data_IF_226085036300
#
_entry.id   IF_226085036300
#
_cell.length_a   1.000
_cell.length_b   1.000
_cell.length_c   1.000
_cell.angle_alpha   90.00
_cell.angle_beta   90.00
_cell.angle_gamma   90.00
#
_symmetry.space_group_name_H-M   'P 1'
#
loop_
_entity.id
_entity.type
_entity.pdbx_description
1 polymer ?
#
# COMPACT_ATOMS: atom_id res chain seq x y z
N UNK A 1 -8.18 22.10 -0.06
CA UNK A 1 -7.03 21.98 0.47
C UNK A 1 -6.53 22.95 1.34
N UNK A 2 -7.16 22.59 2.80
CA UNK A 2 -6.45 23.71 3.93
C UNK A 2 -4.61 23.61 3.67
N UNK A 3 -4.33 24.69 3.68
CA UNK A 3 -2.47 24.74 3.52
C UNK A 3 -1.88 24.41 5.09
N UNK A 4 -1.49 23.42 5.09
CA UNK A 4 -0.71 22.90 6.15
C UNK A 4 0.51 23.74 6.33
N UNK A 5 0.26 24.00 7.46
CA UNK A 5 1.78 24.71 8.28
C UNK A 5 2.86 23.69 8.32
N UNK A 6 4.20 24.60 7.00
CA UNK A 6 5.07 24.08 6.52
C UNK A 6 5.84 23.55 8.41
N UNK A 7 5.43 22.81 8.67
CA UNK A 7 6.15 22.19 10.25
C UNK A 7 7.61 22.00 9.31
N UNK A 8 8.50 22.47 9.86
CA UNK A 8 10.30 22.10 9.37
C UNK A 8 10.82 21.17 9.81
N UNK A 9 9.99 20.14 9.28
CA UNK A 9 10.09 18.23 9.48
C UNK A 9 10.96 17.92 7.98
N UNK A 10 11.92 17.52 8.78
CA UNK A 10 13.14 16.80 7.67
C UNK A 10 12.74 15.11 7.61
N UNK A 11 12.13 14.96 6.16
CA UNK A 11 11.83 13.38 6.11
C UNK A 11 13.11 13.11 5.46
N UNK A 12 13.70 12.04 5.83
CA UNK A 12 14.66 10.87 5.24
C UNK A 12 14.22 9.28 4.98
N UNK A 13 13.66 8.84 3.99
CA UNK A 13 13.16 7.69 3.33
C UNK A 13 14.40 7.03 2.67
N UNK A 14 14.19 5.68 3.43
CA UNK A 14 15.22 4.81 3.03
C UNK A 14 14.81 3.81 1.99
N UNK A 15 15.40 3.64 1.07
CA UNK A 15 15.47 2.55 0.35
C UNK A 15 14.01 1.71 0.11
N UNK A 16 15.04 0.83 1.07
CA UNK A 16 13.92 -0.36 1.48
C UNK A 16 12.18 0.04 1.75
N UNK A 17 11.99 1.18 2.53
CA UNK A 17 10.70 1.25 2.18
C UNK A 17 9.50 1.42 0.97
N UNK A 18 10.65 2.27 0.09
CA UNK A 18 10.36 2.67 -1.10
C UNK A 18 9.52 1.40 -2.12
N UNK A 19 11.27 0.51 -1.78
CA UNK A 19 10.94 -1.13 -2.52
C UNK A 19 9.66 -1.76 -1.66
N UNK A 20 9.57 -1.74 -0.96
CA UNK A 20 8.67 -2.53 -0.53
C UNK A 20 6.60 -1.95 -0.50
N UNK A 21 6.66 -0.60 -0.56
CA UNK A 21 5.37 0.24 -0.83
C UNK A 21 5.35 -0.71 -2.42
N UNK A 22 5.91 -0.02 -3.20
CA UNK A 22 5.70 -0.15 -4.18
C UNK A 22 5.63 -1.43 -4.96
N UNK A 23 7.11 -2.55 -4.44
CA UNK A 23 6.13 -3.98 -4.44
C UNK A 23 4.99 -4.47 -4.09
N UNK A 24 4.36 -4.14 -2.71
CA UNK A 24 3.03 -4.51 -2.24
C UNK A 24 1.86 -3.97 -3.57
N UNK A 25 2.14 -2.63 -4.12
CA UNK A 25 1.26 -1.84 -4.97
C UNK A 25 0.88 -2.76 -5.77
N UNK A 26 2.50 -3.40 -7.02
CA UNK A 26 2.31 -4.00 -8.01
C UNK A 26 1.99 -5.40 -7.70
N UNK A 27 2.51 -5.96 -6.87
CA UNK A 27 1.24 -7.17 -5.93
C UNK A 27 0.47 -7.13 -6.31
N UNK A 28 -0.62 -6.31 -5.59
CA UNK A 28 -2.17 -6.21 -5.41
C UNK A 28 -2.51 -5.83 -7.25
N UNK A 29 -1.92 -5.02 -7.53
CA UNK A 29 -2.29 -4.93 -9.40
C UNK A 29 -2.48 -6.32 -10.21
N UNK A 30 -1.30 -6.68 -10.46
CA UNK A 30 -1.44 -7.75 -10.55
C UNK A 30 -1.88 -8.93 -10.46
N UNK A 31 -2.43 -9.20 -9.23
CA UNK A 31 -3.52 -10.15 -8.56
C UNK A 31 -4.57 -9.61 -9.04
N UNK A 32 -5.48 -8.47 -8.86
CA UNK A 32 -6.18 -7.60 -9.43
C UNK A 32 -6.51 -7.97 -11.31
N UNK A 33 -5.61 -8.03 -11.91
CA UNK A 33 -5.43 -7.84 -13.41
C UNK A 33 -5.69 -9.43 -13.75
N UNK A 34 -5.62 -10.54 -12.85
CA UNK A 34 -5.39 -11.70 -13.70
C UNK A 34 -6.83 -12.22 -14.22
N UNK A 35 -7.30 -12.11 -15.80
CA UNK A 35 -8.34 -12.58 -15.56
C UNK A 35 -8.91 -14.49 -15.54
N UNK A 36 -10.09 -14.33 -14.85
CA UNK A 36 -10.67 -15.40 -14.41
C UNK A 36 -10.39 -16.75 -15.41
N UNK A 37 -9.32 -17.67 -15.02
CA UNK A 37 -8.81 -18.57 -16.07
C UNK A 37 -10.15 -19.68 -15.60
N UNK A 38 -11.30 -19.04 -16.36
CA UNK A 38 -12.11 -20.25 -15.95
C UNK A 38 -13.55 -20.20 -17.42
N UNK A 39 -13.11 -21.17 -18.30
CA UNK A 39 -14.07 -21.41 -18.79
C UNK A 39 -14.83 -20.76 -20.39
N UNK A 40 -14.51 -19.73 -21.52
CA UNK A 40 -15.67 -20.64 -22.87
C UNK A 40 -14.82 -20.61 -24.11
N UNK A 41 -13.84 -21.36 -24.83
CA UNK A 41 -13.61 -21.33 -26.32
C UNK A 41 -15.23 -21.64 -26.92
N UNK A 42 -15.42 -20.30 -27.42
CA UNK A 42 -16.53 -20.56 -28.82
C UNK A 42 -16.68 -19.78 -29.55
N UNK A 43 -15.47 -19.40 -30.30
CA UNK A 43 -15.95 -18.86 -31.92
C UNK A 43 -16.88 -17.93 -32.02
N UNK A 44 -16.12 -16.44 -32.82
CA UNK A 44 -16.75 -16.12 -34.07
C UNK A 44 -16.29 -14.82 -34.09
N UNK A 45 -15.62 -14.49 -35.35
CA UNK A 45 -14.66 -12.95 -35.64
C UNK A 45 -16.41 -12.23 -36.28
N UNK A 46 -16.94 -11.44 -35.69
CA UNK A 46 -17.18 -9.63 -36.18
C UNK A 46 -17.20 -8.42 -34.99
N UNK A 47 -16.42 -7.25 -35.97
CA UNK A 47 -16.17 -5.89 -35.67
C UNK A 47 -17.02 -5.18 -34.98
N UNK A 48 -16.32 -4.85 -33.42
CA UNK A 48 -16.77 -3.02 -33.81
C UNK A 48 -16.17 -2.30 -32.91
N UNK A 49 -15.67 -1.54 -33.54
CA UNK A 49 -14.72 -0.72 -33.27
C UNK A 49 -14.94 0.42 -32.06
N UNK A 50 -13.93 0.94 -31.69
CA UNK A 50 -13.83 2.38 -30.93
C UNK A 50 -14.67 2.61 -29.53
N UNK A 51 -13.47 2.57 -28.16
CA UNK A 51 -13.95 3.78 -27.77
C UNK A 51 -14.70 3.87 -26.59
N UNK A 52 -15.13 2.91 -25.25
CA UNK A 52 -14.51 3.84 -24.17
C UNK A 52 -14.07 2.98 -23.06
N UNK A 53 -12.56 3.27 -22.87
CA UNK A 53 -11.48 2.33 -21.97
C UNK A 53 -12.41 2.54 -20.91
N UNK A 54 -13.00 2.09 -20.15
CA UNK A 54 -13.32 2.01 -18.77
C UNK A 54 -12.03 1.84 -18.09
N UNK A 55 -11.03 2.69 -17.28
CA UNK A 55 -10.06 2.69 -16.59
C UNK A 55 -10.51 2.52 -15.31
N UNK A 56 -10.51 0.79 -15.12
CA UNK A 56 -10.78 0.60 -13.54
C UNK A 56 -9.91 1.89 -12.61
N UNK A 57 -10.05 2.24 -12.18
CA UNK A 57 -9.54 2.64 -10.80
C UNK A 57 -8.08 2.33 -10.69
N UNK A 58 -7.10 2.37 -10.70
CA UNK A 58 -5.90 1.68 -9.93
C UNK A 58 -5.84 1.41 -8.98
N UNK A 59 -5.21 0.00 -8.32
CA UNK A 59 -5.98 -0.39 -7.06
C UNK A 59 -5.47 0.69 -5.70
N UNK A 60 -6.05 1.42 -4.69
CA UNK A 60 -5.43 1.49 -3.11
C UNK A 60 -5.09 0.08 -2.35
N UNK A 61 -4.05 0.23 -1.95
CA UNK A 61 -3.12 -0.07 -1.12
C UNK A 61 -3.13 0.52 0.47
N UNK A 62 -2.98 -0.17 1.39
CA UNK A 62 -2.98 0.25 2.53
C UNK A 62 -1.69 -0.70 3.67
N UNK A 63 -0.91 0.47 4.03
CA UNK A 63 -0.07 0.19 5.25
C UNK A 63 0.52 1.07 6.25
N UNK A 64 1.05 0.93 7.15
CA UNK A 64 2.05 1.18 7.81
C UNK A 64 3.25 1.56 7.53
N UNK A 65 4.09 2.67 8.25
CA UNK A 65 5.72 3.35 7.68
C UNK A 65 6.13 2.74 9.66
N UNK A 66 7.28 2.59 9.32
CA UNK A 66 8.36 2.19 10.83
C UNK A 66 9.22 2.77 10.74
N UNK A 67 10.14 3.84 11.63
CA UNK A 67 11.38 3.96 11.66
C UNK A 67 10.81 5.11 13.42
N UNK A 68 11.68 6.27 13.26
CA UNK A 68 12.09 7.03 14.41
C UNK A 68 12.16 8.78 13.71
N UNK A 69 11.64 9.35 15.00
CA UNK A 69 11.58 10.74 14.81
C UNK A 69 12.46 11.04 15.90
N UNK A 70 13.62 11.40 15.57
CA UNK A 70 14.92 12.46 16.05
C UNK A 70 14.53 14.23 16.09
N UNK A 71 13.87 14.23 17.41
CA UNK A 71 13.33 16.06 17.34
C UNK A 71 12.55 16.18 15.93
N UNK A 72 13.25 17.08 14.90
CA UNK A 72 12.43 17.50 13.62
C UNK A 72 12.31 16.69 12.49
N UNK A 73 13.66 15.55 12.51
CA UNK A 73 13.75 14.80 11.59
C UNK A 73 12.74 12.84 11.62
N UNK A 74 12.14 12.79 10.94
CA UNK A 74 11.57 12.05 10.64
C UNK A 74 12.54 10.98 9.95
N UNK A 75 12.69 9.64 10.21
CA UNK A 75 13.56 8.62 9.45
C UNK A 75 12.84 7.51 9.42
N UNK A 76 12.14 7.53 8.03
CA UNK A 76 11.62 5.98 7.74
C UNK A 76 12.59 4.96 7.18
N UNK A 77 12.56 4.22 7.94
CA UNK A 77 13.39 2.82 7.41
C UNK A 77 12.68 1.69 7.02
N UNK A 78 11.12 1.23 7.25
CA UNK A 78 10.50 -0.20 6.73
C UNK A 78 9.18 0.64 7.05
N UNK A 79 8.57 -0.32 5.77
CA UNK A 79 6.76 -0.47 6.01
C UNK A 79 6.35 -2.13 5.75
N UNK A 80 4.91 -2.45 6.20
CA UNK A 80 4.58 -3.20 6.28
C UNK A 80 2.80 -2.96 5.63
N UNK A 81 2.66 -3.96 5.20
CA UNK A 81 0.93 -3.96 4.29
C UNK A 81 -0.21 -4.20 5.18
N UNK A 82 -0.87 -3.78 5.57
CA UNK A 82 -2.19 -3.39 6.03
C UNK A 82 -3.91 -4.32 5.29
N UNK A 83 -4.28 -5.20 5.94
CA UNK A 83 -5.61 -5.36 5.01
C UNK A 83 -6.24 -4.03 5.42
N UNK A 84 -7.61 -3.97 4.22
CA UNK A 84 -8.29 -3.05 4.62
C UNK A 84 -9.89 -3.90 4.23
N UNK A 85 -10.39 -3.78 5.12
CA UNK A 85 -12.01 -4.22 4.87
C UNK A 85 -13.20 -3.19 4.62
N UNK A 86 -13.36 -3.46 3.40
CA UNK A 86 -14.42 -2.62 2.56
C UNK A 86 -15.65 -2.22 3.03
N UNK A 87 -16.29 -3.89 3.88
CA UNK A 87 -17.65 -3.60 4.57
C UNK A 87 -17.42 -2.56 5.67
N UNK A 88 -16.64 -2.99 6.59
CA UNK A 88 -16.38 -1.87 8.03
C UNK A 88 -15.87 -0.49 7.26
N UNK A 89 -15.28 -0.49 6.06
CA UNK A 89 -14.34 0.79 6.05
C UNK A 89 -12.79 0.82 6.83
N UNK A 90 -12.50 -0.08 7.62
CA UNK A 90 -11.48 -0.24 8.62
C UNK A 90 -10.26 -1.06 8.61
N UNK A 91 -9.20 -0.73 9.12
CA UNK A 91 -8.14 -1.47 9.29
C UNK A 91 -7.99 -2.64 10.15
N UNK A 92 -7.21 -3.34 9.58
CA UNK A 92 -7.56 -5.01 10.77
C UNK A 92 -6.31 -4.13 11.91
N UNK A 93 -7.00 -3.52 13.25
CA UNK A 93 -6.56 -3.52 14.00
C UNK A 93 -5.59 -4.38 15.14
N UNK A 94 -5.90 -5.57 15.40
CA UNK A 94 -5.31 -6.68 15.97
C UNK A 94 -4.12 -6.94 14.89
N UNK A 95 -4.21 -7.11 13.99
CA UNK A 95 -2.96 -7.60 12.80
C UNK A 95 -2.22 -6.56 13.07
N UNK A 96 -2.36 -5.00 12.94
CA UNK A 96 -1.23 -3.77 13.26
C UNK A 96 -0.81 -3.99 14.31
N UNK A 97 -1.32 -4.31 15.26
CA UNK A 97 -0.69 -4.48 16.61
C UNK A 97 0.31 -5.65 16.92
N UNK A 98 0.02 -6.78 16.18
CA UNK A 98 0.61 -7.87 16.62
C UNK A 98 1.89 -8.31 15.55
N UNK A 99 1.75 -7.29 14.29
CA UNK A 99 3.15 -7.10 13.50
C UNK A 99 4.10 -5.97 13.96
N UNK A 100 3.49 -4.88 14.39
CA UNK A 100 4.37 -3.95 15.69
C UNK A 100 4.98 -4.73 16.45
N UNK A 101 4.38 -5.76 16.94
CA UNK A 101 5.08 -6.43 18.20
C UNK A 101 6.20 -6.83 17.67
N UNK A 102 6.02 -7.87 16.11
CA UNK A 102 7.11 -8.44 16.02
C UNK A 102 8.40 -7.60 15.55
N UNK A 103 8.00 -6.73 14.87
CA UNK A 103 8.77 -5.28 14.40
C UNK A 103 9.62 -5.32 15.52
N UNK A 104 9.28 -4.76 16.49
CA UNK A 104 10.03 -4.56 18.08
C UNK A 104 11.12 -5.37 18.66
N UNK A 105 10.57 -6.24 18.34
CA UNK A 105 11.35 -7.79 18.56
C UNK A 105 12.96 -7.53 17.77
N UNK A 106 13.16 -6.85 16.74
CA UNK A 106 13.98 -7.06 15.75
C UNK A 106 14.70 -5.93 15.72
N UNK A 107 13.69 -4.92 15.88
CA UNK A 107 13.74 -2.95 15.73
C UNK A 107 13.43 -2.82 17.34
N UNK A 108 13.37 -2.60 18.75
CA UNK A 108 13.47 -2.29 19.49
C UNK A 108 13.18 -0.78 19.71
N UNK A 109 13.77 0.12 19.14
CA UNK A 109 13.73 1.53 18.60
C UNK A 109 12.95 1.96 18.12
N UNK A 110 12.29 1.59 17.01
CA UNK A 110 11.12 1.60 15.95
C UNK A 110 10.30 1.72 16.73
N UNK A 111 9.08 2.63 15.70
CA UNK A 111 7.75 2.84 15.96
C UNK A 111 6.97 3.09 14.61
N UNK A 112 5.68 3.35 14.43
CA UNK A 112 4.76 3.19 13.75
C UNK A 112 4.94 5.16 13.81
N UNK A 113 4.71 5.60 12.41
CA UNK A 113 5.18 6.51 11.95
C UNK A 113 3.99 7.10 10.81
N UNK A 114 3.31 6.28 10.51
CA UNK A 114 1.80 6.45 9.96
C UNK A 114 1.71 5.43 9.16
#
# INVERSE_FOLDING_TARGET
MASSSSSGLTFKLHLVAIVNISDHFTRVKMQMNLPNASHQRSTTSANTNAADGMVSPPPRVYGCVIGVQRGRTVEIFNSFELLYDPSTHSLDRSFREKKQELYKKVFPHFYILG
#
